data_IF_003188215973
#
_entry.id   IF_003188215973
#
_cell.length_a   1.000
_cell.length_b   1.000
_cell.length_c   1.000
_cell.angle_alpha   90.00
_cell.angle_beta   90.00
_cell.angle_gamma   90.00
#
_symmetry.space_group_name_H-M   'P 1'
#
loop_
_entity.id
_entity.type
_entity.pdbx_description
1 polymer ?
#
# COMPACT_ATOMS: atom_id res chain seq x y z
N UNK A 1 -7.32 -4.29 17.07
CA UNK A 1 -7.63 -5.73 17.37
C UNK A 1 -6.93 -6.54 16.34
N UNK A 2 -6.16 -7.52 17.07
CA UNK A 2 -5.23 -8.61 16.04
C UNK A 2 -6.17 -9.43 15.43
N UNK A 3 -5.69 -9.07 14.14
CA UNK A 3 -6.13 -9.87 12.60
C UNK A 3 -6.40 -11.51 13.21
N UNK A 4 -7.25 -12.38 12.76
CA UNK A 4 -7.36 -13.44 12.68
C UNK A 4 -7.44 -14.46 14.56
N UNK A 5 -7.87 -13.39 15.43
CA UNK A 5 -8.12 -13.50 16.69
C UNK A 5 -9.73 -13.90 16.98
N UNK A 6 -9.63 -15.09 17.98
CA UNK A 6 -11.83 -14.81 18.51
C UNK A 6 -11.68 -13.44 19.69
N UNK A 7 -12.00 -13.25 20.01
CA UNK A 7 -12.42 -11.88 20.70
C UNK A 7 -13.77 -12.43 21.35
N UNK A 8 -13.06 -12.50 23.20
CA UNK A 8 -14.59 -12.67 23.31
C UNK A 8 -14.66 -11.22 24.25
N UNK A 9 -16.56 -10.78 24.13
CA UNK A 9 -17.26 -9.87 24.17
C UNK A 9 -18.87 -10.17 25.35
N UNK A 10 -19.13 -9.42 26.22
CA UNK A 10 -19.73 -9.40 27.22
C UNK A 10 -20.63 -8.06 27.09
N UNK A 11 -21.60 -7.95 27.73
CA UNK A 11 -22.37 -6.63 27.82
C UNK A 11 -22.52 -6.51 29.67
N UNK A 12 -22.50 -5.22 29.98
CA UNK A 12 -22.44 -5.33 31.50
C UNK A 12 -23.00 -4.20 31.92
N UNK A 13 -24.36 -4.64 32.66
CA UNK A 13 -25.23 -2.92 32.80
C UNK A 13 -24.79 -2.50 34.82
N UNK A 14 -24.49 -1.62 34.68
CA UNK A 14 -24.47 -0.78 36.03
C UNK A 14 -25.73 -0.12 36.54
N UNK A 15 -26.00 -0.02 37.81
CA UNK A 15 -27.04 0.21 38.50
C UNK A 15 -26.46 0.96 39.80
N UNK A 16 -27.64 1.74 40.39
CA UNK A 16 -26.81 2.30 41.88
C UNK A 16 -27.20 0.83 42.69
N UNK A 17 -28.07 -0.54 41.90
CA UNK A 17 -27.98 -1.11 42.95
C UNK A 17 -26.99 -2.64 42.57
N UNK A 18 -25.84 -2.06 41.67
CA UNK A 18 -24.96 -3.25 41.35
C UNK A 18 -24.85 -3.15 39.77
N UNK A 19 -24.01 -4.26 39.76
CA UNK A 19 -23.82 -4.84 38.29
C UNK A 19 -24.12 -5.97 37.79
N UNK A 20 -24.45 -6.50 36.69
CA UNK A 20 -24.86 -7.70 36.11
C UNK A 20 -24.16 -7.32 34.79
N UNK A 21 -23.95 -8.75 34.07
CA UNK A 21 -23.08 -9.38 32.80
C UNK A 21 -24.42 -10.42 32.36
N UNK A 22 -24.31 -9.93 31.32
CA UNK A 22 -24.96 -10.81 29.64
C UNK A 22 -24.14 -12.18 29.49
N UNK A 23 -24.78 -12.88 28.96
CA UNK A 23 -23.63 -13.99 28.24
C UNK A 23 -22.53 -13.48 27.26
N UNK A 24 -21.56 -14.67 27.25
CA UNK A 24 -20.45 -14.43 27.10
C UNK A 24 -20.48 -14.60 25.36
N UNK A 25 -20.19 -13.73 24.61
CA UNK A 25 -20.12 -14.13 23.15
C UNK A 25 -18.99 -13.94 22.62
N UNK A 26 -18.48 -14.68 21.08
CA UNK A 26 -17.41 -14.27 20.22
C UNK A 26 -17.49 -14.17 18.93
N UNK A 27 -16.36 -13.12 18.43
CA UNK A 27 -16.05 -13.12 16.87
C UNK A 27 -15.25 -13.03 16.28
N UNK A 28 -14.44 -13.43 15.25
CA UNK A 28 -13.04 -13.29 15.15
C UNK A 28 -13.19 -12.65 13.93
N UNK A 29 -11.91 -11.72 14.46
CA UNK A 29 -11.09 -10.61 13.66
C UNK A 29 -11.28 -11.04 12.10
N UNK A 30 -11.08 -10.36 10.87
CA UNK A 30 -10.86 -10.60 9.63
C UNK A 30 -8.81 -9.81 9.53
N UNK A 31 -8.41 -10.45 8.17
CA UNK A 31 -6.99 -10.10 7.71
C UNK A 31 -7.60 -9.11 6.25
N UNK A 32 -7.33 -8.05 5.67
CA UNK A 32 -7.07 -7.28 4.44
C UNK A 32 -5.91 -7.89 3.43
N UNK A 33 -6.26 -8.27 2.52
CA UNK A 33 -4.84 -8.73 1.77
C UNK A 33 -4.31 -7.36 1.99
N UNK A 34 -2.69 -7.53 1.56
CA UNK A 34 -1.85 -6.58 1.68
C UNK A 34 -2.49 -5.20 0.72
N UNK A 35 -1.43 -4.37 1.29
CA UNK A 35 -1.35 -2.71 0.37
C UNK A 35 0.22 -2.61 -0.70
N UNK A 36 0.37 -2.83 -1.81
CA UNK A 36 1.70 -2.95 -2.61
C UNK A 36 1.80 -1.24 -2.79
N UNK A 37 2.72 -1.07 -3.04
CA UNK A 37 3.07 0.35 -4.21
C UNK A 37 4.38 -0.10 -4.74
N UNK A 38 4.32 0.00 -6.26
CA UNK A 38 5.52 -0.15 -6.96
C UNK A 38 5.85 1.34 -7.41
N UNK A 39 7.50 1.27 -6.90
CA UNK A 39 8.02 2.85 -7.10
C UNK A 39 8.55 2.75 -8.59
N UNK A 40 9.12 4.13 -8.84
CA UNK A 40 9.81 4.30 -10.07
C UNK A 40 11.38 3.51 -10.05
N UNK A 41 12.05 3.06 -10.76
CA UNK A 41 13.49 2.16 -10.76
C UNK A 41 14.45 3.13 -10.71
N UNK A 42 15.22 2.78 -9.80
CA UNK A 42 16.74 3.18 -9.85
C UNK A 42 18.03 2.63 -10.94
N UNK A 43 18.90 3.34 -11.29
CA UNK A 43 20.52 2.54 -11.62
C UNK A 43 19.97 1.92 -12.79
N UNK A 44 18.87 2.00 -13.76
CA UNK A 44 18.52 1.88 -15.20
C UNK A 44 19.64 1.69 -15.94
N UNK A 45 20.71 1.00 -15.72
CA UNK A 45 22.15 0.84 -16.25
C UNK A 45 21.91 0.13 -17.49
N UNK A 46 23.12 -0.11 -18.73
CA UNK A 46 22.88 -0.52 -19.63
C UNK A 46 23.01 -2.06 -19.21
N UNK A 47 21.95 -2.94 -19.35
CA UNK A 47 21.99 -4.44 -19.07
C UNK A 47 21.71 -4.91 -17.61
N UNK A 48 20.93 -3.38 -16.94
CA UNK A 48 20.51 -4.10 -15.68
C UNK A 48 19.56 -2.67 -14.69
N UNK A 49 18.80 -3.22 -13.81
CA UNK A 49 17.74 -2.02 -13.06
C UNK A 49 17.93 -2.53 -11.74
N UNK A 50 17.32 -1.73 -11.16
CA UNK A 50 16.90 -1.76 -9.62
C UNK A 50 15.31 -1.13 -9.59
N UNK A 51 14.48 -2.29 -9.71
CA UNK A 51 13.15 -2.14 -9.60
C UNK A 51 13.09 -1.83 -8.08
N UNK A 52 11.62 -0.86 -7.84
CA UNK A 52 11.74 -0.75 -6.14
C UNK A 52 10.06 -0.77 -6.01
N UNK A 53 9.59 -0.77 -4.80
CA UNK A 53 8.16 -1.44 -4.41
C UNK A 53 8.14 -1.10 -3.09
N UNK A 54 7.05 -1.18 -2.40
CA UNK A 54 7.01 -1.00 -0.81
C UNK A 54 5.60 -2.14 -0.91
N UNK A 55 5.72 -2.88 0.34
CA UNK A 55 4.43 -3.57 1.04
C UNK A 55 3.81 -3.37 2.67
N UNK A 56 2.69 -3.12 2.66
CA UNK A 56 2.05 -2.86 3.52
C UNK A 56 1.45 -4.38 3.74
N UNK A 57 2.08 -5.23 4.70
CA UNK A 57 1.35 -6.39 4.81
C UNK A 57 0.22 -6.37 5.97
N UNK A 58 -0.43 -4.96 6.19
CA UNK A 58 -1.92 -5.69 7.10
C UNK A 58 -1.70 -6.79 8.06
N UNK A 59 -0.31 -6.97 8.75
CA UNK A 59 -0.42 -7.64 10.34
C UNK A 59 -0.37 -9.29 9.43
N UNK A 60 -0.63 -9.81 8.05
CA UNK A 60 -0.70 -10.72 7.93
C UNK A 60 0.82 -11.06 6.80
N UNK A 61 1.97 -12.80 7.19
CA UNK A 61 2.82 -12.56 6.49
C UNK A 61 2.38 -12.79 4.90
N UNK A 62 3.55 -12.15 3.93
CA UNK A 62 3.03 -11.54 2.68
C UNK A 62 4.17 -12.43 1.76
N UNK A 63 4.14 -12.68 0.66
CA UNK A 63 4.57 -13.13 0.20
C UNK A 63 5.01 -12.35 -1.09
N UNK A 64 6.05 -11.94 -1.75
CA UNK A 64 6.28 -10.36 -2.43
C UNK A 64 7.19 -10.95 -3.68
N UNK A 65 6.86 -10.19 -4.94
CA UNK A 65 7.75 -10.32 -6.43
C UNK A 65 7.46 -9.65 -7.28
N UNK A 66 8.53 -9.23 -7.86
CA UNK A 66 8.08 -8.18 -9.10
C UNK A 66 7.94 -8.84 -9.90
N UNK A 67 6.83 -8.35 -11.00
CA UNK A 67 6.82 -8.74 -12.33
C UNK A 67 7.36 -7.65 -13.35
N UNK A 68 7.73 -8.05 -14.43
CA UNK A 68 8.47 -7.54 -15.38
C UNK A 68 8.65 -7.74 -17.01
N UNK A 69 8.70 -7.03 -17.70
CA UNK A 69 8.73 -7.50 -18.92
C UNK A 69 8.62 -6.23 -20.29
N UNK A 70 8.89 -6.68 -21.38
CA UNK A 70 9.05 -5.62 -22.45
C UNK A 70 7.48 -5.39 -23.20
N UNK A 71 6.10 -5.86 -22.19
CA UNK A 71 4.85 -5.28 -22.38
C UNK A 71 4.30 -5.44 -21.23
N UNK A 72 2.96 -4.37 -20.49
CA UNK A 72 2.46 -4.90 -19.49
C UNK A 72 2.09 -5.99 -19.17
N UNK A 73 1.84 -7.28 -20.58
CA UNK A 73 1.63 -8.84 -20.05
C UNK A 73 3.04 -9.07 -19.03
N UNK A 74 3.84 -8.40 -18.74
CA UNK A 74 5.18 -8.51 -18.08
C UNK A 74 5.71 -10.05 -18.61
N UNK A 75 5.87 -11.26 -18.08
CA UNK A 75 6.35 -12.60 -18.48
C UNK A 75 7.88 -12.18 -17.59
N UNK A 76 8.42 -11.93 -16.93
CA UNK A 76 9.78 -12.59 -16.11
C UNK A 76 9.16 -11.84 -14.92
N UNK A 77 8.96 -13.28 -13.79
CA UNK A 77 8.83 -12.54 -12.34
C UNK A 77 9.90 -12.77 -11.60
N UNK A 78 10.30 -11.74 -10.33
CA UNK A 78 11.48 -12.37 -9.89
C UNK A 78 11.33 -13.47 -8.78
N UNK A 79 12.37 -13.77 -8.00
CA UNK A 79 12.39 -14.62 -7.24
C UNK A 79 11.64 -14.35 -5.82
N UNK A 80 10.46 -15.04 -5.28
CA UNK A 80 9.67 -14.51 -4.29
C UNK A 80 10.44 -14.16 -2.96
N UNK A 81 10.47 -13.10 -2.28
CA UNK A 81 10.74 -12.88 -0.88
C UNK A 81 9.39 -12.92 0.24
N UNK A 82 9.71 -13.25 1.28
CA UNK A 82 8.62 -13.63 2.00
C UNK A 82 9.03 -12.29 3.31
N UNK A 83 7.64 -11.78 3.31
CA UNK A 83 7.70 -10.48 4.34
C UNK A 83 6.59 -10.94 5.50
N UNK A 84 7.25 -11.27 6.94
CA UNK A 84 6.56 -11.56 8.29
C UNK A 84 5.51 -10.29 8.24
N UNK A 85 4.27 -10.67 8.75
CA UNK A 85 3.02 -9.92 8.56
C UNK A 85 3.63 -8.93 10.01
N UNK A 86 3.19 -7.54 9.81
CA UNK A 86 3.73 -6.70 11.00
C UNK A 86 2.75 -5.47 10.60
N UNK A 87 2.62 -4.54 11.05
CA UNK A 87 2.50 -3.23 11.19
C UNK A 87 3.40 -2.00 10.58
N UNK A 88 4.43 -2.52 10.46
CA UNK A 88 5.32 -1.32 9.48
C UNK A 88 5.07 -1.58 8.14
N UNK A 89 5.42 -0.23 7.02
CA UNK A 89 6.17 -0.66 5.70
C UNK A 89 7.21 -0.79 5.28
N UNK A 90 7.45 -2.08 4.23
CA UNK A 90 8.62 -2.88 3.99
C UNK A 90 8.67 -2.25 3.00
N UNK A 91 10.09 -1.65 2.33
CA UNK A 91 10.76 -1.51 1.16
C UNK A 91 10.99 -2.87 0.65
N UNK A 92 10.88 -2.73 -0.88
CA UNK A 92 11.08 -4.16 -1.33
C UNK A 92 11.74 -3.81 -2.33
N UNK A 93 13.18 -4.33 -3.07
CA UNK A 93 14.39 -3.94 -4.16
C UNK A 93 15.03 -5.06 -4.97
N UNK A 94 14.98 -5.36 -5.79
CA UNK A 94 15.16 -6.00 -6.94
C UNK A 94 16.12 -6.05 -8.28
N UNK A 95 17.56 -6.35 -8.05
CA UNK A 95 18.43 -6.05 -9.21
C UNK A 95 17.98 -6.98 -10.78
N UNK A 96 17.30 -6.62 -11.63
CA UNK A 96 16.88 -7.58 -12.57
C UNK A 96 17.99 -7.12 -13.78
N UNK A 97 19.05 -8.06 -14.03
CA UNK A 97 20.31 -7.92 -15.36
C UNK A 97 19.40 -8.99 -16.53
N UNK A 98 20.09 -8.57 -17.38
CA UNK A 98 19.97 -9.13 -18.53
C UNK A 98 19.09 -8.48 -19.47
N UNK A 99 18.90 -7.11 -19.09
CA UNK A 99 18.02 -6.30 -20.12
C UNK A 99 18.46 -5.77 -21.43
N UNK A 100 17.73 -5.82 -22.72
CA UNK A 100 18.31 -5.02 -24.39
C UNK A 100 18.31 -3.36 -23.33
N UNK A 101 19.52 -2.57 -23.69
CA UNK A 101 19.62 -1.06 -23.53
C UNK A 101 18.46 -0.56 -24.70
N UNK A 102 17.84 0.41 -24.26
CA UNK A 102 16.98 1.10 -25.33
C UNK A 102 15.94 0.42 -25.54
N UNK A 103 15.62 -0.61 -24.42
CA UNK A 103 14.45 -1.25 -25.20
C UNK A 103 13.23 -0.83 -23.48
N UNK A 104 11.79 -0.76 -23.91
CA UNK A 104 11.08 -0.41 -23.08
C UNK A 104 10.40 -1.69 -22.36
N UNK A 105 10.59 -1.13 -20.79
CA UNK A 105 10.49 -2.18 -19.74
C UNK A 105 9.10 -2.09 -19.39
N UNK A 106 8.07 -2.72 -17.91
CA UNK A 106 7.01 -2.38 -17.45
C UNK A 106 7.44 -3.30 -16.38
N UNK A 107 7.08 -2.65 -14.87
CA UNK A 107 7.03 -3.38 -13.77
C UNK A 107 6.38 -3.21 -13.04
N UNK A 108 5.39 -4.08 -12.25
CA UNK A 108 4.46 -4.24 -10.97
C UNK A 108 5.50 -4.76 -9.73
N UNK A 109 4.86 -4.34 -8.16
CA UNK A 109 5.23 -5.21 -7.27
C UNK A 109 3.91 -5.86 -6.68
N UNK A 110 4.02 -7.14 -7.01
CA UNK A 110 2.54 -7.88 -6.36
C UNK A 110 2.52 -8.54 -5.02
N UNK A 111 1.61 -8.74 -4.44
CA UNK A 111 2.02 -9.28 -3.14
C UNK A 111 1.07 -10.04 -2.80
N UNK A 112 1.01 -11.12 -2.07
CA UNK A 112 -0.26 -12.35 -2.35
C UNK A 112 0.25 -12.74 -0.68
N UNK A 113 -0.91 -12.45 0.28
CA UNK A 113 -1.01 -13.41 1.66
C UNK A 113 -2.54 -14.29 1.76
N UNK A 114 -2.53 -15.04 2.88
CA UNK A 114 -3.80 -15.83 3.09
C UNK A 114 -5.31 -15.06 2.55
N UNK A 115 -5.17 -14.08 2.85
CA UNK A 115 -6.50 -13.04 2.78
C UNK A 115 -6.43 -12.29 1.69
N UNK A 116 -5.97 -12.49 0.43
CA UNK A 116 -5.79 -12.24 -0.98
C UNK A 116 -4.34 -11.62 -1.22
N UNK A 117 -4.68 -11.11 -2.75
CA UNK A 117 -3.37 -10.93 -3.48
C UNK A 117 -3.95 -9.42 -4.15
N UNK A 118 -2.58 -8.28 -4.27
CA UNK A 118 -2.79 -6.87 -4.30
C UNK A 118 -1.54 -6.92 -5.42
N UNK A 119 -2.09 -5.80 -6.33
CA UNK A 119 -0.88 -5.47 -7.44
C UNK A 119 -0.36 -4.01 -7.11
N UNK A 120 0.65 -3.41 -6.99
CA UNK A 120 1.25 -2.13 -7.55
C UNK A 120 0.87 -1.49 -8.93
N UNK A 121 0.85 -0.17 -8.70
CA UNK A 121 0.69 0.82 -10.09
C UNK A 121 1.99 -0.26 -11.32
N UNK A 122 1.40 0.20 -12.47
CA UNK A 122 2.74 -0.49 -13.59
C UNK A 122 3.61 0.90 -13.66
N UNK A 123 4.58 0.51 -13.79
CA UNK A 123 5.85 1.36 -13.99
C UNK A 123 6.35 0.76 -15.20
N UNK A 124 6.87 2.02 -15.94
CA UNK A 124 7.73 1.89 -17.47
C UNK A 124 8.62 2.40 -17.20
N UNK A 125 9.85 1.71 -17.95
CA UNK A 125 11.43 2.42 -17.67
C UNK A 125 12.08 2.08 -19.28
N UNK A 126 13.16 2.72 -19.84
CA UNK A 126 13.69 1.92 -20.75
C UNK A 126 14.83 1.82 -20.17
N UNK A 127 15.60 0.73 -20.68
CA UNK A 127 16.97 0.03 -20.02
C UNK A 127 17.98 0.83 -20.90
N UNK A 128 19.10 1.06 -19.82
CA UNK A 128 20.58 1.82 -20.07
C UNK A 128 20.38 3.73 -20.24
N UNK A 129 18.48 3.82 -20.15
CA UNK A 129 18.30 5.50 -19.78
C UNK A 129 18.44 5.61 -18.42
N UNK A 130 19.02 6.07 -17.71
CA UNK A 130 18.71 6.76 -16.34
C UNK A 130 17.75 7.84 -16.80
N UNK A 131 16.46 7.20 -16.37
CA UNK A 131 15.58 8.43 -16.03
C UNK A 131 16.36 9.45 -14.31
N UNK A 132 16.43 10.44 -14.80
CA UNK A 132 17.18 11.39 -14.30
C UNK A 132 16.98 12.08 -12.85
N UNK A 133 17.62 10.51 -12.44
CA UNK A 133 17.85 11.10 -10.54
C UNK A 133 19.03 11.70 -10.62
N UNK A 134 19.39 12.81 -10.61
CA UNK A 134 20.18 13.57 -10.04
C UNK A 134 20.06 13.05 -8.33
N UNK A 135 20.75 13.18 -7.45
CA UNK A 135 20.36 12.66 -6.21
C UNK A 135 20.06 14.01 -5.39
N UNK A 136 19.15 14.72 -6.08
CA UNK A 136 18.34 15.57 -5.34
C UNK A 136 17.39 14.91 -4.44
N UNK A 137 17.35 15.36 -3.41
CA UNK A 137 16.74 15.10 -2.10
C UNK A 137 15.40 14.36 -2.27
N UNK A 138 14.90 13.39 -1.87
CA UNK A 138 13.22 12.90 -2.81
C UNK A 138 12.64 14.21 -1.57
N UNK A 139 12.00 15.30 -2.64
CA UNK A 139 10.95 16.49 -1.92
C UNK A 139 10.14 15.36 -0.63
N UNK A 140 9.92 15.98 1.04
CA UNK A 140 9.24 15.32 1.41
C UNK A 140 7.72 15.59 0.97
N UNK A 141 6.45 14.38 0.69
CA UNK A 141 5.52 13.78 0.38
C UNK A 141 4.66 14.29 0.46
N UNK A 142 3.64 15.37 -0.19
CA UNK A 142 3.03 16.62 0.27
C UNK A 142 1.16 15.81 0.24
N UNK A 143 0.36 16.15 0.68
CA UNK A 143 -1.28 15.87 0.82
C UNK A 143 -2.37 17.33 0.89
N UNK A 144 -2.94 17.51 -0.06
CA UNK A 144 -4.38 18.27 0.67
C UNK A 144 -5.27 17.45 0.69
N UNK A 145 -6.16 17.70 1.73
CA UNK A 145 -7.77 17.70 1.59
C UNK A 145 -8.46 18.58 0.83
N UNK A 146 -8.95 18.12 -0.14
CA UNK A 146 -10.75 18.50 -1.17
C UNK A 146 -12.11 18.54 0.55
N UNK A 147 -12.77 19.23 0.25
CA UNK A 147 -14.41 19.06 0.66
C UNK A 147 -14.51 17.73 -0.21
N UNK A 148 -15.44 16.58 0.66
CA UNK A 148 -16.48 15.89 0.99
C UNK A 148 -17.20 16.03 -0.57
N UNK A 149 -17.44 14.69 -1.74
CA UNK A 149 -18.24 14.66 -2.44
C UNK A 149 -19.55 13.70 -2.03
N UNK A 150 -20.71 13.52 -2.70
CA UNK A 150 -21.81 12.82 -1.96
C UNK A 150 -22.02 12.44 -0.88
N UNK A 151 -22.31 13.67 -0.31
CA UNK A 151 -22.64 13.72 1.07
C UNK A 151 -24.43 13.53 1.03
N UNK A 152 -24.83 12.67 2.35
CA UNK A 152 -26.18 12.14 2.35
C UNK A 152 -25.79 12.05 4.03
N UNK A 153 -27.20 11.59 4.79
CA UNK A 153 -27.16 11.11 5.66
C UNK A 153 -26.63 10.27 6.13
N UNK A 154 -25.88 9.29 5.90
CA UNK A 154 -25.46 8.38 6.34
C UNK A 154 -23.93 7.93 5.45
N UNK A 155 -23.61 8.12 4.60
CA UNK A 155 -22.17 8.69 3.69
C UNK A 155 -21.72 9.52 3.01
N UNK A 156 -20.40 9.52 2.84
CA UNK A 156 -19.64 10.63 1.86
C UNK A 156 -18.21 9.97 1.24
N UNK A 157 -18.53 10.75 0.14
CA UNK A 157 -16.96 10.56 -0.80
C UNK A 157 -15.76 10.99 -0.19
N UNK A 158 -15.03 10.31 0.37
CA UNK A 158 -13.47 11.61 0.70
C UNK A 158 -12.79 12.08 -0.56
N UNK A 159 -12.26 13.28 -0.83
CA UNK A 159 -11.54 13.09 -2.00
C UNK A 159 -9.92 14.28 -1.40
N UNK A 160 -8.67 13.91 -2.09
CA UNK A 160 -7.74 14.56 -1.94
C UNK A 160 -7.05 14.85 -2.95
N UNK A 161 -5.69 15.31 -3.27
CA UNK A 161 -4.67 15.42 -3.70
C UNK A 161 -3.16 15.07 -2.87
N UNK A 162 -2.58 13.50 -3.47
CA UNK A 162 -0.99 13.55 -2.85
C UNK A 162 -0.43 13.51 -3.56
N UNK A 163 1.03 13.88 -3.57
CA UNK A 163 2.25 13.46 -4.32
C UNK A 163 3.18 12.99 -3.52
N UNK A 164 3.55 11.95 -4.31
CA UNK A 164 4.75 10.95 -3.27
C UNK A 164 5.58 11.98 -3.55
N UNK A 165 6.02 12.43 -4.55
CA UNK A 165 7.56 13.41 -4.73
C UNK A 165 9.50 12.22 -4.75
N UNK A 166 8.31 10.83 -5.56
CA UNK A 166 9.53 10.06 -5.51
C UNK A 166 9.58 8.95 -4.82
N UNK A 167 9.08 8.86 -3.48
CA UNK A 167 8.76 8.21 -2.40
C UNK A 167 7.27 6.81 -2.54
N UNK A 168 7.50 6.25 -2.28
CA UNK A 168 6.79 4.95 -2.56
C UNK A 168 5.68 5.36 -1.46
N UNK A 169 4.47 5.59 -1.92
CA UNK A 169 3.42 5.95 -0.53
C UNK A 169 1.92 5.35 -0.98
N UNK A 170 2.07 4.90 0.43
CA UNK A 170 0.35 4.64 0.78
C UNK A 170 -0.62 5.80 1.02
N UNK A 171 -1.71 5.93 0.80
CA UNK A 171 -2.89 7.09 1.41
C UNK A 171 -3.74 6.55 1.54
N UNK A 172 -4.24 7.17 3.03
CA UNK A 172 -5.95 7.11 3.44
C UNK A 172 -6.65 8.07 4.27
N UNK A 173 -7.70 8.17 4.27
CA UNK A 173 -8.29 9.28 4.88
C UNK A 173 -8.91 8.84 5.93
N UNK A 174 -8.99 9.71 7.42
CA UNK A 174 -9.12 9.91 8.26
C UNK A 174 -10.40 10.64 8.59
N UNK A 175 -11.32 10.10 9.64
CA UNK A 175 -12.74 10.31 9.76
C UNK A 175 -13.45 10.69 11.05
N UNK A 176 -14.10 11.51 11.61
CA UNK A 176 -14.25 10.97 12.72
C UNK A 176 -15.26 12.04 13.09
N UNK A 177 -15.89 11.81 14.48
CA UNK A 177 -16.85 13.05 15.15
C UNK A 177 -16.04 13.83 15.55
N UNK A 178 -14.59 14.12 15.82
CA UNK A 178 -13.37 14.65 16.65
C UNK A 178 -12.28 14.77 15.70
N UNK A 179 -11.50 16.00 16.11
CA UNK A 179 -10.43 15.67 15.04
C UNK A 179 -9.18 15.03 15.76
N UNK A 180 -9.93 14.09 16.73
CA UNK A 180 -9.15 12.77 16.67
C UNK A 180 -9.52 11.69 15.70
N UNK A 181 -10.44 11.85 15.15
CA UNK A 181 -10.97 10.97 13.80
C UNK A 181 -11.05 9.93 14.35
N UNK A 182 -10.66 8.56 14.69
CA UNK A 182 -10.82 7.57 15.28
C UNK A 182 -11.44 6.16 14.33
N UNK A 183 -11.78 7.09 12.95
CA UNK A 183 -11.93 5.45 12.14
C UNK A 183 -11.03 6.16 10.67
N UNK A 184 -9.89 5.29 10.01
CA UNK A 184 -9.87 5.61 8.73
C UNK A 184 -10.34 4.31 7.57
N UNK A 185 -10.28 5.10 6.27
CA UNK A 185 -10.46 4.26 5.04
C UNK A 185 -9.81 3.34 4.71
N UNK A 186 -9.83 2.09 4.61
CA UNK A 186 -8.50 1.40 3.67
C UNK A 186 -7.49 2.44 3.03
N UNK A 187 -6.38 1.89 3.32
CA UNK A 187 -5.42 1.63 2.39
C UNK A 187 -5.02 1.85 1.13
N UNK A 188 -4.34 2.37 0.33
CA UNK A 188 -4.12 2.76 -0.96
C UNK A 188 -2.83 2.95 -1.50
N UNK A 189 -1.86 2.06 -2.29
CA UNK A 189 -0.75 2.40 -2.81
C UNK A 189 -1.04 3.39 -3.76
N UNK A 190 0.07 4.76 -4.12
CA UNK A 190 -0.39 5.35 -5.13
C UNK A 190 1.26 5.32 -6.07
N UNK A 191 1.92 4.58 -5.50
CA UNK A 191 3.55 4.31 -6.06
C UNK A 191 4.09 5.69 -5.99
N UNK A 192 5.50 6.21 -6.62
CA UNK A 192 6.18 7.24 -6.36
C UNK A 192 6.33 7.92 -7.16
N UNK A 193 5.39 8.12 -7.97
CA UNK A 193 5.35 9.76 -8.93
C UNK A 193 5.83 11.03 -7.91
N UNK A 194 6.12 11.85 -9.07
CA UNK A 194 6.50 13.00 -8.82
C UNK A 194 5.87 14.03 -9.02
N UNK A 195 4.39 14.08 -9.76
CA UNK A 195 3.15 14.84 -10.04
C UNK A 195 2.01 14.51 -8.85
N UNK A 196 1.44 15.62 -8.58
CA UNK A 196 0.04 14.98 -8.14
C UNK A 196 -0.65 14.56 -8.31
N UNK A 197 -1.10 13.38 -7.61
CA UNK A 197 -2.08 12.68 -8.04
C UNK A 197 -3.45 13.14 -7.25
N UNK A 198 -4.82 13.03 -7.93
CA UNK A 198 -6.14 12.93 -7.10
C UNK A 198 -6.41 11.53 -6.45
N UNK A 199 -6.82 11.34 -5.14
CA UNK A 199 -7.21 10.78 -4.12
C UNK A 199 -8.79 10.50 -3.88
N UNK A 200 -9.36 9.45 -4.43
CA UNK A 200 -10.67 9.42 -3.84
C UNK A 200 -10.98 7.79 -2.98
#
# INVERSE_FOLDING_TARGET
>A
MIPEVIYHFRIGLTTGSGTIFGGNMTFTTTSAPPLVATGQPSDAEAGKVKLIGAVDTNGTTTSVNFEYGETPAYGLPTPVQVVPGGSNVVDIEFIAEGLVPGTLYHYRLAGTSVAGTAFGEDVAFIAGQTSGGTGTPVAVPDATTLDALDVSATAARFQGIANPQGGTTFVRFEYGLTSSYGSSTPGRGIGSGTDPATVI
#
